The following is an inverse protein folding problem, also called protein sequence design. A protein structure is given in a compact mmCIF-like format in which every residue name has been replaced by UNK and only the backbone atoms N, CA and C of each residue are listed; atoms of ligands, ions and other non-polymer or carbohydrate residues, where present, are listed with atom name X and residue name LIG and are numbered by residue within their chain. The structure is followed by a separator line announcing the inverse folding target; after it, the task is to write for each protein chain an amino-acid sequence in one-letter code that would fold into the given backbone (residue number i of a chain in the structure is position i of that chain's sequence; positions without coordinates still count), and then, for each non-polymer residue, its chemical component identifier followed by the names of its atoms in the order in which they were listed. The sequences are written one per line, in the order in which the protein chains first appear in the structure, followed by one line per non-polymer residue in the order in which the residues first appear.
data_IF_118270126607
#
_entry.id   IF_118270126607
#
_cell.length_a   1.000
_cell.length_b   1.000
_cell.length_c   1.000
_cell.angle_alpha   90.00
_cell.angle_beta   90.00
_cell.angle_gamma   90.00
#
_symmetry.space_group_name_H-M   'P 1'
#
loop_
_entity.id
_entity.type
_entity.pdbx_description
1 polymer ?
#
# COMPACT_ATOMS: atom_id res chain seq x y z
N UNK A 1 -20.27 1.22 19.10
CA UNK A 1 -19.48 1.86 18.51
C UNK A 1 -19.92 2.97 17.96
N UNK A 2 -19.00 4.60 18.03
CA UNK A 2 -19.42 5.88 17.77
C UNK A 2 -19.39 5.75 16.32
N UNK A 3 -20.19 6.14 15.43
CA UNK A 3 -20.09 5.94 13.42
C UNK A 3 -19.77 7.44 13.42
N UNK A 4 -20.24 8.06 14.61
CA UNK A 4 -20.38 9.94 14.34
C UNK A 4 -18.59 10.43 14.39
N UNK A 5 -18.25 9.87 15.52
CA UNK A 5 -16.81 10.32 16.02
C UNK A 5 -16.00 8.80 15.00
N UNK A 6 -15.95 7.89 14.46
CA UNK A 6 -15.36 7.39 13.43
C UNK A 6 -15.27 8.07 12.01
N UNK A 7 -16.72 8.51 11.88
CA UNK A 7 -16.99 9.35 10.78
C UNK A 7 -16.11 10.52 10.61
N UNK A 8 -15.74 11.34 11.84
CA UNK A 8 -15.01 12.63 11.98
C UNK A 8 -13.91 12.65 11.79
N UNK A 9 -13.44 11.72 11.65
CA UNK A 9 -11.96 11.19 11.70
C UNK A 9 -11.36 10.49 10.77
N UNK A 10 -12.57 10.33 9.66
CA UNK A 10 -12.29 10.39 8.23
C UNK A 10 -12.59 8.49 7.71
N UNK A 11 -13.06 7.64 8.69
CA UNK A 11 -12.73 6.34 8.82
C UNK A 11 -14.40 5.99 7.74
N UNK A 12 -14.80 6.70 7.28
CA UNK A 12 -15.61 6.49 6.27
C UNK A 12 -15.67 5.40 5.25
N UNK A 13 -14.52 5.31 4.44
CA UNK A 13 -13.85 4.46 3.85
C UNK A 13 -13.33 2.96 4.23
N UNK A 14 -13.31 3.51 5.43
CA UNK A 14 -12.28 1.80 6.15
C UNK A 14 -13.88 1.37 6.52
N UNK A 15 -14.81 1.69 6.96
CA UNK A 15 -16.33 1.11 7.32
C UNK A 15 -16.77 0.99 6.79
N UNK A 16 -16.41 1.56 4.50
CA UNK A 16 -17.20 1.03 3.74
C UNK A 16 -16.99 -0.24 3.49
N UNK A 17 -15.34 -0.34 3.47
CA UNK A 17 -14.63 -1.38 3.06
C UNK A 17 -15.15 -2.98 4.05
N UNK A 18 -14.78 -2.89 5.38
CA UNK A 18 -15.24 -3.36 6.47
C UNK A 18 -16.78 -4.41 6.14
N UNK A 19 -17.82 -3.11 5.83
CA UNK A 19 -19.30 -3.87 5.37
C UNK A 19 -19.06 -4.51 4.44
N UNK A 20 -17.94 -4.16 3.22
CA UNK A 20 -17.99 -4.84 2.40
C UNK A 20 -17.86 -6.65 2.47
N UNK A 21 -17.43 -6.76 3.22
CA UNK A 21 -17.15 -8.19 4.49
C UNK A 21 -18.22 -8.76 5.30
N UNK A 22 -19.31 -8.17 5.20
CA UNK A 22 -19.81 -8.72 5.84
C UNK A 22 -21.15 -7.82 6.56
N UNK A 23 -21.95 -8.75 7.34
CA UNK A 23 -22.44 -7.73 8.49
C UNK A 23 -21.61 -7.65 9.90
N UNK A 24 -21.43 -6.91 10.89
CA UNK A 24 -20.58 -6.66 11.63
C UNK A 24 -20.83 -6.55 13.31
N UNK A 25 -20.94 -7.09 14.54
CA UNK A 25 -21.64 -6.91 15.47
C UNK A 25 -21.05 -5.53 16.29
N UNK A 26 -19.85 -5.49 16.23
CA UNK A 26 -19.49 -4.22 16.36
C UNK A 26 -19.87 -2.70 15.38
N UNK A 27 -20.08 -3.24 14.27
CA UNK A 27 -20.56 -2.11 13.00
C UNK A 27 -21.91 -2.09 13.38
N UNK A 28 -22.84 -3.38 13.09
CA UNK A 28 -24.65 -3.26 12.77
C UNK A 28 -25.11 -3.32 14.18
N UNK A 29 -24.64 -3.27 14.92
CA UNK A 29 -25.22 -4.44 16.37
C UNK A 29 -25.28 -5.64 16.41
N UNK A 30 -25.65 -6.01 17.71
CA UNK A 30 -25.83 -7.77 18.10
C UNK A 30 -26.74 -8.06 16.99
N UNK A 31 -27.98 -7.74 17.45
CA UNK A 31 -28.97 -7.68 16.77
C UNK A 31 -28.91 -7.76 15.30
N UNK A 32 -28.67 -7.37 14.65
CA UNK A 32 -28.45 -7.99 12.75
C UNK A 32 -27.40 -8.31 12.39
N UNK A 33 -26.58 -8.93 13.00
CA UNK A 33 -25.39 -10.08 13.10
C UNK A 33 -26.55 -11.80 13.27
N UNK A 34 -26.08 -12.68 12.66
CA UNK A 34 -26.41 -13.77 12.71
C UNK A 34 -25.31 -14.73 12.39
N UNK A 35 -25.04 -15.94 13.36
CA UNK A 35 -24.26 -16.78 12.64
C UNK A 35 -23.98 -17.79 11.40
N UNK A 36 -25.19 -17.92 11.01
CA UNK A 36 -25.61 -18.50 10.04
C UNK A 36 -25.39 -17.87 8.53
N UNK A 37 -25.05 -16.38 8.69
CA UNK A 37 -24.73 -15.43 7.78
C UNK A 37 -23.44 -14.98 7.82
N UNK A 38 -22.71 -15.60 8.62
CA UNK A 38 -21.38 -15.38 8.58
C UNK A 38 -20.46 -16.64 8.65
N UNK A 39 -20.12 -16.97 7.17
CA UNK A 39 -19.05 -17.46 6.66
C UNK A 39 -17.83 -17.20 7.36
N UNK A 40 -17.41 -17.27 8.24
CA UNK A 40 -15.35 -16.78 8.32
C UNK A 40 -14.85 -17.76 7.44
N UNK A 41 -14.17 -18.64 7.30
CA UNK A 41 -13.67 -19.64 6.06
C UNK A 41 -13.62 -18.56 4.95
N UNK A 42 -14.53 -18.42 4.31
CA UNK A 42 -14.95 -17.55 2.76
C UNK A 42 -13.78 -16.37 3.06
N UNK A 43 -14.04 -15.85 4.40
CA UNK A 43 -13.90 -13.86 4.39
C UNK A 43 -12.36 -14.12 4.68
N UNK A 44 -11.62 -15.46 5.61
CA UNK A 44 -10.29 -15.19 5.76
C UNK A 44 -9.86 -15.55 4.55
N UNK A 45 -10.00 -16.47 3.47
CA UNK A 45 -10.20 -17.18 2.06
C UNK A 45 -9.80 -15.82 1.27
N UNK A 46 -11.00 -14.49 1.57
CA UNK A 46 -10.73 -13.30 0.53
C UNK A 46 -9.71 -12.47 1.15
N UNK A 47 -9.77 -12.58 2.61
CA UNK A 47 -8.82 -11.56 2.76
C UNK A 47 -7.10 -12.27 2.31
N UNK A 48 -6.78 -13.07 2.96
CA UNK A 48 -5.68 -13.99 2.25
C UNK A 48 -5.43 -13.51 0.86
N UNK A 49 -5.86 -13.87 0.08
CA UNK A 49 -5.82 -13.64 -1.34
C UNK A 49 -5.84 -12.42 -1.90
N UNK A 50 -6.30 -11.22 -0.72
CA UNK A 50 -5.88 -10.06 -0.93
C UNK A 50 -4.21 -9.63 -0.64
N UNK A 51 -4.09 -10.56 0.70
CA UNK A 51 -2.82 -10.17 1.29
C UNK A 51 -1.36 -11.30 0.41
N UNK A 52 -2.05 -11.88 -0.18
CA UNK A 52 -1.15 -12.65 -1.16
C UNK A 52 -0.98 -11.97 -2.20
N UNK A 53 -1.44 -11.36 -2.83
CA UNK A 53 -1.41 -10.52 -3.55
C UNK A 53 0.22 -9.56 -3.32
N UNK A 54 -0.01 -9.25 -2.88
CA UNK A 54 1.74 -8.80 -1.82
C UNK A 54 2.89 -9.66 -1.83
N UNK A 55 2.59 -10.73 -1.27
CA UNK A 55 4.28 -11.75 -1.71
C UNK A 55 4.08 -11.97 -3.06
N UNK A 56 3.36 -12.12 -3.97
CA UNK A 56 3.41 -11.77 -5.32
C UNK A 56 3.84 -11.24 -6.03
N UNK A 57 3.96 -10.18 -5.62
CA UNK A 57 4.06 -8.65 -6.54
C UNK A 57 5.62 -8.35 -5.96
N UNK A 58 5.94 -9.07 -4.03
CA UNK A 58 6.95 -8.25 -3.54
C UNK A 58 7.88 -9.93 -3.61
N UNK A 59 7.63 -10.68 -4.13
CA UNK A 59 8.62 -12.40 -4.13
C UNK A 59 8.61 -13.04 -3.06
N UNK A 60 8.14 -14.43 -2.91
CA UNK A 60 8.57 -15.66 -2.12
C UNK A 60 10.18 -16.28 -2.52
N UNK A 61 10.46 -16.83 -0.97
CA UNK A 61 11.56 -17.98 -1.47
C UNK A 61 10.62 -18.95 -1.83
N UNK A 62 11.03 -19.46 -3.42
CA UNK A 62 10.68 -20.46 -4.40
C UNK A 62 10.37 -21.76 -3.88
N UNK A 63 9.03 -21.76 -3.18
CA UNK A 63 8.08 -23.36 -3.10
C UNK A 63 7.09 -23.58 -3.71
N UNK A 64 6.69 -22.51 -4.91
CA UNK A 64 5.56 -22.85 -6.38
C UNK A 64 6.35 -22.83 -6.88
N UNK A 65 7.46 -22.52 -7.72
CA UNK A 65 7.60 -22.13 -8.91
C UNK A 65 7.22 -20.95 -9.66
N UNK A 66 6.98 -20.01 -8.91
CA UNK A 66 6.14 -18.51 -9.43
C UNK A 66 7.50 -17.78 -10.06
N UNK A 67 8.46 -18.03 -10.96
CA UNK A 67 9.64 -17.51 -12.03
C UNK A 67 9.49 -16.13 -12.28
N UNK A 68 7.90 -15.86 -12.68
CA UNK A 68 7.53 -14.79 -13.06
C UNK A 68 8.10 -13.35 -13.00
N UNK A 69 7.87 -13.07 -11.51
CA UNK A 69 7.68 -11.38 -10.78
C UNK A 69 8.81 -11.60 -9.98
N UNK A 70 10.16 -12.01 -9.50
CA UNK A 70 11.54 -11.94 -9.01
C UNK A 70 11.98 -10.73 -9.08
N UNK A 71 12.00 -9.75 -8.17
CA UNK A 71 12.61 -8.66 -8.12
C UNK A 71 14.16 -9.16 -7.43
N UNK A 72 14.79 -9.00 -8.56
CA UNK A 72 16.30 -8.76 -8.40
C UNK A 72 16.58 -7.18 -7.57
N UNK A 73 17.57 -7.86 -6.50
CA UNK A 73 18.34 -6.86 -5.90
C UNK A 73 19.83 -6.79 -6.56
N UNK A 74 20.06 -5.71 -7.94
CA UNK A 74 20.85 -5.46 -8.02
C UNK A 74 22.72 -6.07 -7.77
N UNK A 75 23.80 -6.87 -7.85
CA UNK A 75 24.95 -7.39 -7.60
C UNK A 75 24.71 -8.18 -6.00
N UNK A 76 23.75 -8.09 -5.68
CA UNK A 76 23.48 -8.91 -4.35
C UNK A 76 23.29 -10.44 -4.75
N UNK A 77 22.96 -10.45 -5.78
CA UNK A 77 22.36 -12.45 -6.21
C UNK A 77 21.58 -12.67 -5.64
N UNK A 78 20.91 -11.73 -4.50
CA UNK A 78 19.55 -11.93 -3.75
C UNK A 78 18.48 -11.10 -4.59
N UNK A 79 17.37 -12.14 -3.95
CA UNK A 79 15.99 -11.31 -4.80
C UNK A 79 15.54 -10.57 -3.39
N UNK A 80 14.28 -9.73 -3.23
CA UNK A 80 13.11 -9.73 -2.38
C UNK A 80 12.41 -10.56 -1.64
N UNK A 81 12.69 -10.83 -0.77
CA UNK A 81 11.61 -11.87 0.27
C UNK A 81 9.83 -11.30 0.55
N UNK A 82 9.10 -11.40 -0.44
CA UNK A 82 8.02 -10.73 -0.60
C UNK A 82 6.73 -11.33 0.79
N UNK A 83 7.83 -12.92 1.27
CA UNK A 83 6.54 -13.72 2.52
C UNK A 83 6.78 -12.59 3.34
N UNK A 84 8.74 -13.04 3.26
CA UNK A 84 9.06 -12.13 4.94
C UNK A 84 8.79 -10.63 5.15
N UNK A 85 8.47 -10.43 3.91
CA UNK A 85 8.02 -8.62 3.93
C UNK A 85 7.01 -8.29 3.63
N UNK A 86 6.07 -8.85 3.81
CA UNK A 86 4.21 -8.95 3.43
C UNK A 86 3.91 -7.89 4.21
N UNK A 87 4.23 -8.31 5.35
CA UNK A 87 3.54 -7.07 6.52
C UNK A 87 3.49 -5.70 6.29
N UNK A 88 4.71 -5.55 6.19
CA UNK A 88 5.26 -3.76 6.14
C UNK A 88 5.08 -3.48 4.84
N UNK A 89 5.57 -4.41 3.27
CA UNK A 89 4.32 -3.70 2.28
C UNK A 89 3.38 -3.68 1.93
N UNK A 90 2.55 -4.41 2.71
CA UNK A 90 0.67 -3.70 3.24
C UNK A 90 1.16 -2.39 3.64
N UNK A 91 1.44 -2.31 4.90
CA UNK A 91 1.80 -0.98 5.79
C UNK A 91 2.35 0.09 5.00
N UNK A 92 3.02 -0.04 4.44
CA UNK A 92 3.35 1.37 3.30
C UNK A 92 2.54 1.40 2.23
N UNK A 93 1.55 0.41 1.45
CA UNK A 93 0.89 0.63 0.63
C UNK A 93 -0.55 1.54 1.15
N UNK A 94 -0.76 0.71 2.20
CA UNK A 94 -2.13 1.63 3.36
C UNK A 94 -1.59 2.60 3.24
N UNK A 95 -0.64 3.00 4.26
CA UNK A 95 -0.06 4.32 4.88
C UNK A 95 -0.06 5.19 4.33
N UNK A 96 0.47 5.41 2.47
CA UNK A 96 0.75 6.40 1.68
C UNK A 96 -0.65 6.58 1.04
N UNK A 97 -1.59 5.62 1.25
CA UNK A 97 -3.18 5.85 0.39
C UNK A 97 -3.99 6.25 1.55
N UNK A 98 -3.84 6.16 2.50
CA UNK A 98 -4.87 7.22 3.38
C UNK A 98 -4.28 8.28 3.46
N UNK A 99 -2.85 8.54 4.42
CA UNK A 99 -1.99 9.81 3.86
C UNK A 99 -2.75 10.94 3.09
N UNK A 100 -2.51 10.17 1.72
CA UNK A 100 -3.20 11.02 0.02
C UNK A 100 -4.57 11.57 0.62
N UNK A 101 -5.17 10.51 1.01
CA UNK A 101 -6.65 10.64 0.85
C UNK A 101 -7.13 11.44 2.09
N UNK A 102 -6.22 11.83 3.57
CA UNK A 102 -6.28 12.75 3.93
C UNK A 102 -5.88 14.03 3.55
N UNK A 103 -4.76 14.01 2.90
CA UNK A 103 -4.14 15.31 2.11
C UNK A 103 -5.24 15.68 1.35
N UNK A 104 -5.90 15.05 0.51
CA UNK A 104 -7.07 15.84 -0.16
C UNK A 104 -8.55 16.57 0.61
N UNK A 105 -8.61 15.43 1.17
CA UNK A 105 -9.90 16.14 2.59
C UNK A 105 -9.22 17.24 2.75
N UNK A 106 -8.20 17.40 3.39
CA UNK A 106 -7.72 18.85 3.79
C UNK A 106 -7.87 19.95 2.40
N UNK A 107 -7.55 19.77 1.32
CA UNK A 107 -7.31 20.99 0.29
C UNK A 107 -8.42 20.95 -0.05
N UNK A 108 -9.69 19.55 -0.04
CA UNK A 108 -11.19 20.19 -0.13
C UNK A 108 -11.63 21.10 0.79
N UNK A 109 -11.57 21.24 2.39
CA UNK A 109 -11.81 22.40 3.41
C UNK A 109 -11.65 23.38 3.43
N UNK A 110 -10.17 23.04 2.75
CA UNK A 110 -9.49 24.56 3.20
C UNK A 110 -8.85 25.82 1.72
N UNK A 111 -8.93 24.67 0.27
CA UNK A 111 -8.36 25.02 -1.17
C UNK A 111 -6.96 24.65 -1.14
N UNK A 112 -6.89 24.74 -2.40
CA UNK A 112 -5.30 24.35 -2.92
C UNK A 112 -4.76 25.64 -2.17
N UNK A 113 -3.17 24.72 -1.82
CA UNK A 113 -2.23 25.55 -1.23
C UNK A 113 -1.04 26.28 -1.99
N UNK A 114 -0.31 26.73 -1.70
CA UNK A 114 0.46 27.82 -2.63
C UNK A 114 1.18 26.79 -2.92
N UNK A 115 1.94 26.76 -4.09
CA UNK A 115 3.43 25.96 -4.45
C UNK A 115 4.48 26.14 -3.99
N UNK A 116 5.19 25.59 -3.72
CA UNK A 116 6.79 25.69 -2.61
C UNK A 116 7.60 26.00 -3.79
N UNK A 117 8.51 27.59 -3.05
CA UNK A 117 8.97 28.12 -3.50
C UNK A 117 10.87 27.71 -4.73
N UNK A 118 10.86 27.78 -5.74
CA UNK A 118 11.68 27.32 -5.93
C UNK A 118 11.29 25.69 -7.28
N UNK A 119 9.75 25.36 -6.54
CA UNK A 119 9.24 24.24 -6.99
C UNK A 119 7.96 24.19 -7.83
N UNK A 120 7.96 25.72 -8.41
CA UNK A 120 6.49 25.95 -8.79
C UNK A 120 6.28 24.94 -10.05
N UNK A 121 7.04 24.54 -10.36
CA UNK A 121 6.98 23.54 -12.26
C UNK A 121 6.29 21.95 -11.57
N UNK A 122 6.23 22.00 -10.20
CA UNK A 122 5.55 20.80 -9.38
C UNK A 122 4.11 21.27 -8.96
N UNK A 123 3.22 20.27 -9.06
CA UNK A 123 1.80 20.19 -8.29
C UNK A 123 1.70 19.53 -7.29
N UNK A 124 1.02 20.42 -5.59
CA UNK A 124 1.46 19.79 -4.87
C UNK A 124 1.04 18.29 -4.51
N UNK A 125 0.23 17.66 -5.21
CA UNK A 125 0.28 15.94 -5.05
C UNK A 125 1.72 15.34 -5.99
N UNK A 126 2.27 16.18 -6.58
CA UNK A 126 3.61 15.77 -7.20
C UNK A 126 4.48 16.05 -6.14
N UNK A 127 4.40 16.89 -5.37
CA UNK A 127 5.18 17.44 -4.06
C UNK A 127 5.10 15.94 -3.16
N UNK A 128 3.87 15.77 -2.67
CA UNK A 128 3.68 14.65 -1.59
C UNK A 128 4.27 13.51 -1.94
N UNK A 129 3.58 12.96 -2.59
CA UNK A 129 4.70 11.66 -4.15
C UNK A 129 6.16 11.83 -4.04
N UNK A 130 6.75 12.71 -4.29
CA UNK A 130 8.12 13.47 -3.80
C UNK A 130 8.71 13.42 -2.46
N UNK A 131 8.03 13.83 -1.28
CA UNK A 131 8.07 14.20 -0.04
C UNK A 131 8.17 12.66 0.15
N UNK A 132 7.18 11.61 0.36
CA UNK A 132 7.10 10.47 0.13
C UNK A 132 8.74 9.94 0.57
N UNK A 133 8.87 9.99 -1.62
CA UNK A 133 10.29 9.44 -2.06
C UNK A 133 11.15 9.67 -1.04
N UNK A 134 11.27 11.19 -0.71
CA UNK A 134 12.41 11.33 0.09
C UNK A 134 12.55 11.09 1.16
N UNK A 135 12.03 10.66 2.00
CA UNK A 135 12.01 10.10 3.42
C UNK A 135 12.97 8.71 2.92
N UNK A 136 12.88 7.87 1.95
CA UNK A 136 13.28 6.73 1.81
C UNK A 136 14.54 6.76 0.72
N UNK A 137 15.11 8.47 0.90
CA UNK A 137 16.34 8.36 0.32
C UNK A 137 17.09 7.83 0.92
N UNK A 138 18.62 6.35 0.82
CA UNK A 138 19.45 6.24 1.48
C UNK A 138 20.02 5.22 0.65
N UNK A 139 21.23 5.32 0.97
CA UNK A 139 22.43 4.02 0.35
C UNK A 139 22.87 3.30 1.65
N UNK A 140 23.12 1.61 1.18
CA UNK A 140 23.25 0.73 2.15
C UNK A 140 24.74 -0.18 1.51
N UNK A 141 25.62 -0.31 2.59
CA UNK A 141 27.06 -0.86 1.97
C UNK A 141 26.38 -2.40 1.42
N UNK A 142 27.15 -3.19 0.23
CA UNK A 142 26.74 -4.21 -0.12
C UNK A 142 26.68 -5.85 0.89
N UNK A 143 27.60 -5.95 1.96
CA UNK A 143 27.27 -6.78 2.89
C UNK A 143 26.08 -6.65 3.53
N UNK A 144 25.77 -5.27 3.82
CA UNK A 144 24.43 -5.03 4.61
C UNK A 144 23.04 -5.24 3.68
N UNK A 145 23.35 -5.15 2.64
CA UNK A 145 22.39 -5.09 1.93
C UNK A 145 22.14 -6.30 1.70
N UNK A 146 22.87 -7.52 1.99
CA UNK A 146 22.78 -8.61 2.26
C UNK A 146 21.80 -9.57 3.53
N UNK A 147 22.43 -8.80 4.20
CA UNK A 147 22.07 -8.90 5.88
C UNK A 147 20.81 -8.65 5.89
N UNK A 148 20.39 -7.52 5.41
CA UNK A 148 18.84 -7.02 5.42
C UNK A 148 17.67 -7.80 4.67
N UNK A 149 18.09 -8.12 3.20
CA UNK A 149 17.53 -8.91 2.36
C UNK A 149 17.40 -10.33 2.91
N UNK A 150 18.11 -11.02 3.46
CA UNK A 150 17.66 -12.10 4.61
C UNK A 150 17.13 -12.33 6.07
N UNK A 151 16.96 -11.01 6.54
CA UNK A 151 16.90 -11.13 8.31
C UNK A 151 15.63 -9.38 8.80
N UNK A 152 16.00 -8.51 7.38
CA UNK A 152 14.61 -7.65 7.53
C UNK A 152 13.36 -7.55 6.98
N UNK A 153 12.55 -7.68 8.24
CA UNK A 153 11.30 -7.71 7.52
C UNK A 153 10.82 -6.76 6.65
N UNK A 154 11.39 -5.57 6.60
CA UNK A 154 11.40 -4.25 5.01
C UNK A 154 11.98 -4.77 3.80
N UNK A 155 11.17 -4.19 2.84
CA UNK A 155 12.17 -4.14 1.85
C UNK A 155 13.13 -3.23 2.01
N UNK A 156 13.84 -3.28 0.89
CA UNK A 156 15.13 -2.46 0.84
C UNK A 156 14.43 -0.96 0.47
N UNK A 157 14.51 0.41 0.36
CA UNK A 157 13.90 1.77 0.49
C UNK A 157 13.78 1.83 -1.01
N UNK A 158 14.38 1.27 -1.93
CA UNK A 158 14.55 1.70 -3.26
C UNK A 158 12.85 1.26 -3.96
N UNK A 159 12.50 -0.43 -3.02
CA UNK A 159 10.77 -1.02 -3.60
C UNK A 159 10.03 -0.48 -2.70
N UNK A 160 10.24 -0.11 -1.17
CA UNK A 160 9.31 0.68 -1.06
C UNK A 160 8.92 1.73 -1.11
N UNK A 161 9.77 2.73 -2.27
CA UNK A 161 9.44 3.67 -3.12
C UNK A 161 8.66 3.13 -4.24
N UNK A 162 8.95 2.91 -4.83
CA UNK A 162 8.90 2.08 -6.47
C UNK A 162 7.26 1.46 -6.35
N UNK A 163 7.58 0.46 -5.75
CA UNK A 163 6.28 -0.52 -5.94
C UNK A 163 5.49 -0.54 -5.02
N UNK A 164 5.51 0.48 -3.72
CA UNK A 164 4.20 1.44 -3.28
C UNK A 164 3.57 1.91 -4.24
N UNK A 165 4.14 3.07 -4.47
CA UNK A 165 3.80 4.42 -5.75
C UNK A 165 3.17 3.94 -7.16
N UNK A 166 3.86 2.69 -7.32
CA UNK A 166 3.15 1.95 -9.25
C UNK A 166 1.95 1.11 -8.51
N UNK A 167 1.53 0.75 -7.01
CA UNK A 167 0.31 0.87 -6.74
C UNK A 167 -0.37 1.93 -6.66
N UNK A 168 -0.40 2.95 -6.15
CA UNK A 168 -1.03 4.52 -6.25
C UNK A 168 -1.59 4.48 -7.65
N UNK A 169 -3.07 4.62 -7.84
CA UNK A 169 -3.67 5.50 -9.15
C UNK A 169 -3.07 6.53 -9.07
N UNK A 170 -3.56 7.39 -7.79
CA UNK A 170 -3.06 9.05 -7.67
C UNK A 170 -1.41 9.26 -8.08
N UNK A 171 -0.38 8.20 -7.83
CA UNK A 171 0.60 8.89 -8.25
C UNK A 171 0.95 8.80 -9.86
N UNK A 172 0.06 7.77 -10.45
CA UNK A 172 0.38 7.68 -11.80
C UNK A 172 -0.39 9.15 -12.89
N UNK A 173 -1.77 9.09 -11.94
CA UNK A 173 -2.44 10.57 -12.40
C UNK A 173 -1.87 11.48 -12.00
N UNK A 174 -1.05 11.73 -11.17
CA UNK A 174 -0.20 12.77 -10.53
C UNK A 174 1.22 13.09 -11.55
N UNK A 175 1.69 12.46 -12.19
CA UNK A 175 2.44 12.07 -13.10
C UNK A 175 2.29 11.79 -14.14
N UNK A 176 1.53 11.55 -14.87
CA UNK A 176 0.56 11.41 -15.85
C UNK A 176 1.59 10.09 -16.84
N UNK A 177 1.39 8.92 -15.83
CA UNK A 177 2.07 7.36 -16.43
C UNK A 177 1.68 6.92 -17.46
N UNK A 178 2.01 6.67 -18.64
CA UNK A 178 1.33 5.99 -19.23
C UNK A 178 0.92 4.47 -18.68
N UNK A 179 -0.15 4.02 -19.24
CA UNK A 179 -0.89 2.22 -19.04
C UNK A 179 0.61 1.57 -19.51
N UNK A 180 0.96 0.24 -18.45
CA UNK A 180 1.54 -0.48 -19.07
C UNK A 180 3.47 -0.21 -18.49
N UNK A 181 3.33 0.74 -18.08
CA UNK A 181 4.38 1.46 -17.89
C UNK A 181 5.09 0.79 -16.33
N UNK A 182 6.43 0.77 -15.81
CA UNK A 182 6.65 -0.10 -14.27
C UNK A 182 6.20 1.25 -13.47
N UNK A 183 5.75 2.56 -13.61
CA UNK A 183 5.33 2.99 -12.25
C UNK A 183 3.76 3.20 -12.73
N UNK A 184 2.84 2.65 -13.58
CA UNK A 184 1.63 2.25 -13.91
C UNK A 184 0.97 0.93 -14.59
N UNK A 185 1.57 -0.03 -13.92
CA UNK A 185 1.20 -1.55 -14.09
C UNK A 185 -0.36 -1.61 -14.58
N UNK A 186 -0.56 -2.25 -15.25
CA UNK A 186 -2.41 -2.78 -15.43
C UNK A 186 -2.57 -3.38 -14.35
N UNK A 187 -1.81 -4.40 -13.48
CA UNK A 187 -2.71 -5.23 -12.23
C UNK A 187 -1.69 -4.32 -11.38
N UNK A 188 -2.99 -3.56 -10.10
CA UNK A 188 -2.19 -3.18 -8.83
C UNK A 188 -2.72 -4.08 -7.62
N UNK A 189 -1.84 -3.63 -6.42
CA UNK A 189 -1.81 -4.43 -5.43
C UNK A 189 -3.57 -3.14 -4.48
N UNK A 190 -3.86 -3.62 -3.63
CA UNK A 190 -5.03 -3.05 -3.02
C UNK A 190 -5.82 -3.93 -1.88
N UNK A 191 -5.49 -3.84 -0.61
CA UNK A 191 -5.84 -4.04 -0.09
C UNK A 191 -7.14 -3.32 0.76
N UNK A 192 -6.51 -2.28 1.40
CA UNK A 192 -7.22 -0.98 2.13
C UNK A 192 -7.53 0.17 1.00
#
# INVERSE_FOLDING_TARGET
MNKEELNAIGSRQLLKRIKNYGVWPILDGDHKWRVEDFDLTSLLAHVAERVDVFTKNYVDFDCWNVSRKLIKVPGTGFNVNGKLTQGENIADNGGVRQAFRAYKNYLRKHGEEKRIKGFEKYSNEQIFFLGFALSWCGHTTHDHMINLLLTDPHSPDRFRVNQVLANQPEFAAAYQCDVGTPMNPVERCAVW
#
